data_IF_571513756122
#
_entry.id   IF_571513756122
#
_cell.length_a   1.000
_cell.length_b   1.000
_cell.length_c   1.000
_cell.angle_alpha   90.00
_cell.angle_beta   90.00
_cell.angle_gamma   90.00
#
_symmetry.space_group_name_H-M   'P 1'
#
loop_
_entity.id
_entity.type
_entity.pdbx_description
1 polymer ?
#
# COMPACT_ATOMS: atom_id res chain seq x y z
N UNK A 1 -1.75 -24.41 -23.07
CA UNK A 1 -1.83 -24.18 -21.39
C UNK A 1 -2.86 -24.19 -20.72
N UNK A 2 -4.34 -23.40 -20.94
CA UNK A 2 -5.18 -23.48 -20.38
C UNK A 2 -6.16 -24.48 -20.01
N UNK A 3 -5.97 -25.65 -20.87
CA UNK A 3 -6.62 -26.54 -21.18
C UNK A 3 -6.35 -27.41 -19.79
N UNK A 4 -5.57 -27.26 -18.72
CA UNK A 4 -4.53 -27.69 -17.93
C UNK A 4 -5.11 -26.28 -16.25
N UNK A 5 -5.12 -25.26 -16.11
CA UNK A 5 -5.27 -24.64 -15.48
C UNK A 5 -6.92 -24.20 -15.51
N UNK A 6 -7.54 -24.59 -16.32
CA UNK A 6 -9.27 -24.36 -16.44
C UNK A 6 -9.53 -25.58 -15.37
N UNK A 7 -8.99 -26.58 -15.26
CA UNK A 7 -9.48 -28.01 -14.14
C UNK A 7 -9.15 -27.71 -13.12
N UNK A 8 -8.82 -26.97 -12.46
CA UNK A 8 -8.53 -26.24 -11.01
C UNK A 8 -8.92 -24.75 -10.65
N UNK A 9 -8.64 -24.72 -9.10
CA UNK A 9 -9.08 -23.55 -8.66
C UNK A 9 -7.32 -22.46 -8.41
N UNK A 10 -7.91 -21.32 -8.22
CA UNK A 10 -6.67 -20.65 -8.61
C UNK A 10 -5.44 -21.22 -7.52
N UNK A 11 -6.15 -21.41 -6.10
CA UNK A 11 -5.13 -21.46 -5.07
C UNK A 11 -4.25 -23.07 -4.90
N UNK A 12 -5.32 -23.55 -5.95
CA UNK A 12 -4.82 -25.21 -5.92
C UNK A 12 -3.55 -25.35 -7.53
N UNK A 13 -3.68 -24.36 -7.93
CA UNK A 13 -2.86 -24.16 -9.27
C UNK A 13 -1.58 -23.37 -8.80
N UNK A 14 -1.64 -22.34 -7.80
CA UNK A 14 -0.35 -21.20 -6.96
C UNK A 14 0.04 -22.51 -6.30
N UNK A 15 -0.82 -23.83 -5.57
CA UNK A 15 -0.03 -24.75 -4.51
C UNK A 15 0.52 -25.54 -5.41
N UNK A 16 0.67 -26.35 -6.82
CA UNK A 16 1.16 -26.85 -7.40
C UNK A 16 2.54 -26.51 -7.78
N UNK A 17 2.42 -25.58 -8.33
CA UNK A 17 3.80 -24.45 -8.97
C UNK A 17 4.59 -23.86 -7.68
N UNK A 18 3.95 -23.57 -6.80
CA UNK A 18 4.76 -23.81 -5.40
C UNK A 18 5.70 -25.04 -5.36
N UNK A 19 5.41 -25.84 -5.49
CA UNK A 19 5.61 -27.57 -5.15
C UNK A 19 6.68 -27.55 -6.13
N UNK A 20 6.47 -27.28 -7.40
CA UNK A 20 7.57 -27.11 -8.66
C UNK A 20 8.83 -25.98 -8.53
N UNK A 21 8.68 -25.22 -7.68
CA UNK A 21 9.59 -24.67 -7.58
C UNK A 21 9.30 -23.36 -8.72
N UNK A 22 8.33 -23.50 -9.08
CA UNK A 22 7.80 -22.14 -10.25
C UNK A 22 6.60 -20.79 -9.27
N UNK A 23 7.66 -19.61 -9.35
CA UNK A 23 7.04 -18.58 -8.81
C UNK A 23 5.75 -17.98 -9.61
N UNK A 24 4.80 -18.14 -8.83
CA UNK A 24 3.07 -18.08 -9.34
C UNK A 24 2.93 -17.06 -8.23
N UNK A 25 2.04 -16.13 -8.48
CA UNK A 25 1.24 -15.56 -7.73
C UNK A 25 -0.13 -15.28 -8.03
N UNK A 26 -1.32 -15.23 -7.53
CA UNK A 26 -2.91 -14.92 -7.81
C UNK A 26 -2.97 -13.52 -8.69
N UNK A 27 -3.81 -13.33 -9.01
CA UNK A 27 -4.12 -12.28 -9.87
C UNK A 27 -5.52 -11.42 -8.68
N UNK A 28 -4.87 -10.67 -7.97
CA UNK A 28 -5.80 -9.84 -6.67
C UNK A 28 -6.68 -9.17 -7.05
N UNK A 29 -7.86 -8.89 -6.39
CA UNK A 29 -8.52 -7.72 -6.80
C UNK A 29 -8.73 -6.81 -5.77
N UNK A 30 -9.24 -5.70 -6.22
CA UNK A 30 -9.04 -4.87 -4.64
C UNK A 30 -9.51 -4.61 -3.61
N UNK A 31 -10.13 -5.45 -3.32
CA UNK A 31 -11.24 -6.08 -2.06
C UNK A 31 -9.94 -7.02 -1.54
N UNK A 32 -9.32 -8.19 -2.37
CA UNK A 32 -8.19 -9.13 -1.58
C UNK A 32 -6.85 -8.27 -1.67
N UNK A 33 -6.76 -6.89 -1.79
CA UNK A 33 -5.38 -6.55 -1.36
C UNK A 33 -5.99 -5.94 -0.05
N UNK A 34 -6.42 -5.51 0.51
CA UNK A 34 -7.19 -4.82 1.42
C UNK A 34 -7.18 -6.07 2.58
N UNK A 35 -7.35 -6.91 2.30
CA UNK A 35 -7.67 -8.30 3.27
C UNK A 35 -5.97 -8.84 3.57
N UNK A 36 -4.95 -8.79 2.55
CA UNK A 36 -4.07 -9.14 2.43
C UNK A 36 -3.06 -8.90 3.08
N UNK A 37 -1.94 -9.13 4.67
CA UNK A 37 -1.63 -8.85 5.52
C UNK A 37 -0.24 -8.24 5.08
N UNK A 38 0.34 -8.30 4.16
CA UNK A 38 1.53 -8.16 3.40
C UNK A 38 1.46 -6.48 3.01
N UNK A 39 0.26 -6.83 2.68
CA UNK A 39 0.22 -4.95 2.34
C UNK A 39 0.48 -3.88 3.71
N UNK A 40 -0.07 -4.39 4.62
CA UNK A 40 0.09 -3.22 6.15
C UNK A 40 1.25 -3.93 6.64
N UNK A 41 1.51 -4.92 6.86
CA UNK A 41 3.27 -4.94 7.07
C UNK A 41 4.27 -4.26 6.74
N UNK A 42 3.66 -3.78 5.23
CA UNK A 42 5.06 -3.34 4.76
C UNK A 42 5.12 -1.89 4.95
N UNK A 43 3.49 -0.96 5.33
CA UNK A 43 3.13 -0.38 4.75
C UNK A 43 3.00 0.58 3.67
N UNK A 44 2.30 -0.77 2.94
CA UNK A 44 2.37 -0.23 1.58
C UNK A 44 1.02 0.63 1.37
N UNK A 45 0.07 -0.01 2.23
CA UNK A 45 -1.39 0.04 2.55
C UNK A 45 -1.13 0.64 4.08
N UNK A 46 -1.41 2.30 4.17
CA UNK A 46 -1.69 2.90 5.58
C UNK A 46 -2.61 3.32 6.03
N UNK A 47 -3.07 3.41 7.09
CA UNK A 47 -4.12 3.97 7.69
C UNK A 47 -4.01 5.44 8.11
N UNK A 48 -4.88 6.80 7.39
CA UNK A 48 -4.77 7.95 7.48
C UNK A 48 -6.02 8.36 8.14
N UNK A 49 -5.81 9.27 9.62
CA UNK A 49 -6.84 10.32 9.94
C UNK A 49 -6.74 11.92 9.41
N UNK A 50 -7.90 11.59 8.80
CA UNK A 50 -7.85 13.04 8.69
C UNK A 50 -9.43 13.84 9.11
N UNK A 51 -9.25 15.01 9.32
CA UNK A 51 -10.42 15.33 10.06
C UNK A 51 -11.51 15.85 9.08
N UNK A 52 -11.79 15.37 8.23
CA UNK A 52 -12.51 15.71 6.94
C UNK A 52 -13.33 14.54 6.82
N UNK A 53 -12.37 13.74 6.74
CA UNK A 53 -13.41 12.01 5.54
C UNK A 53 -13.42 11.26 7.26
N UNK A 54 -12.39 11.00 8.03
CA UNK A 54 -12.19 10.26 9.19
C UNK A 54 -11.16 9.02 8.95
N UNK A 55 -11.14 8.24 9.01
CA UNK A 55 -10.17 7.05 8.94
C UNK A 55 -10.18 6.77 7.22
N UNK A 56 -8.96 6.85 6.91
CA UNK A 56 -8.64 6.46 5.27
C UNK A 56 -7.60 5.59 4.89
N UNK A 57 -7.62 4.68 4.21
CA UNK A 57 -6.51 3.72 3.99
C UNK A 57 -5.79 4.40 2.58
N UNK A 58 -4.48 4.47 2.63
CA UNK A 58 -3.81 5.09 1.70
C UNK A 58 -2.67 4.68 1.21
N UNK A 59 -2.35 4.62 -0.13
CA UNK A 59 -0.57 3.90 -0.67
C UNK A 59 0.27 4.95 0.47
N UNK A 60 0.84 4.28 1.03
CA UNK A 60 2.09 4.64 1.65
C UNK A 60 2.88 4.47 0.92
N UNK A 61 4.59 5.13 1.03
CA UNK A 61 5.75 5.51 0.40
C UNK A 61 6.11 4.08 -0.15
N UNK A 62 6.31 3.82 -1.52
CA UNK A 62 7.49 2.91 -2.05
C UNK A 62 8.66 2.36 -1.34
N UNK A 63 9.44 3.21 -0.98
CA UNK A 63 10.83 3.10 -0.73
C UNK A 63 10.50 3.44 0.55
N UNK A 64 10.46 2.70 1.85
CA UNK A 64 10.50 2.96 3.14
C UNK A 64 11.76 3.39 2.99
N UNK A 65 11.94 4.57 3.50
CA UNK A 65 13.68 5.45 4.34
C UNK A 65 12.89 5.81 5.35
N UNK A 66 12.80 5.50 6.69
CA UNK A 66 12.55 5.59 7.76
C UNK A 66 12.61 6.90 8.32
N UNK A 67 13.38 8.08 7.39
CA UNK A 67 13.13 9.40 7.88
C UNK A 67 12.94 10.11 6.84
N UNK A 68 12.26 9.25 5.77
CA UNK A 68 11.38 9.56 4.93
C UNK A 68 9.85 9.74 4.66
N UNK A 69 9.53 9.12 5.63
CA UNK A 69 7.82 8.32 5.84
C UNK A 69 6.99 9.52 6.51
N UNK A 70 7.36 10.41 7.20
CA UNK A 70 6.70 11.41 8.27
C UNK A 70 6.53 12.55 7.39
N UNK A 71 7.36 12.91 6.62
CA UNK A 71 6.99 14.23 5.58
C UNK A 71 6.23 14.29 4.47
N UNK A 72 5.91 12.95 3.90
CA UNK A 72 5.47 12.90 2.74
C UNK A 72 3.94 12.78 3.15
N UNK A 73 3.88 11.43 4.05
CA UNK A 73 2.07 11.25 4.97
C UNK A 73 1.39 12.86 5.71
N UNK A 74 2.16 13.63 5.98
CA UNK A 74 1.91 15.10 6.54
C UNK A 74 1.69 16.04 5.62
N UNK A 75 2.15 15.70 4.42
CA UNK A 75 1.93 16.81 3.71
C UNK A 75 0.28 16.34 2.42
N UNK A 76 -0.06 14.89 2.77
CA UNK A 76 -1.59 15.53 2.40
C UNK A 76 -2.42 15.47 3.41
N UNK A 77 -2.11 15.44 4.46
CA UNK A 77 -2.79 15.60 5.42
C UNK A 77 -3.44 16.80 5.55
N UNK A 78 -2.09 18.01 5.53
CA UNK A 78 -2.24 19.38 5.32
C UNK A 78 -2.50 20.16 4.19
N UNK A 79 -3.89 19.96 3.72
CA UNK A 79 -4.18 20.98 2.66
C UNK A 79 -3.03 22.12 1.92
N UNK A 80 -3.37 22.53 1.19
CA UNK A 80 -2.48 23.60 0.47
C UNK A 80 -2.38 24.73 1.57
N UNK A 81 -3.40 25.02 2.13
CA UNK A 81 -3.93 26.11 2.88
C UNK A 81 -3.73 26.62 3.93
N UNK A 82 -2.38 25.58 4.57
CA UNK A 82 -2.00 26.24 6.16
C UNK A 82 -0.43 26.82 5.83
N UNK A 83 0.09 26.63 4.66
CA UNK A 83 1.33 27.21 4.40
C UNK A 83 1.12 29.27 3.96
N UNK A 84 0.69 29.63 5.24
CA UNK A 84 0.49 31.69 5.52
C UNK A 84 1.14 31.60 6.52
N UNK A 85 2.13 31.03 6.93
CA UNK A 85 3.15 31.61 8.10
C UNK A 85 4.81 31.28 7.82
N UNK A 86 5.17 32.08 7.29
CA UNK A 86 6.50 32.14 6.34
C UNK A 86 7.04 33.13 7.50
N UNK A 87 6.65 33.19 8.56
CA UNK A 87 7.68 33.45 9.99
C UNK A 87 9.00 33.31 10.23
N UNK A 88 8.82 31.79 10.86
CA UNK A 88 9.79 31.03 11.39
C UNK A 88 10.74 30.58 10.13
N UNK A 89 10.84 31.07 8.87
CA UNK A 89 12.06 30.42 8.12
C UNK A 89 12.96 31.76 8.06
N UNK A 90 13.04 32.59 8.94
CA UNK A 90 14.55 33.39 9.27
C UNK A 90 15.61 32.31 9.22
N UNK A 91 16.15 32.39 7.78
CA UNK A 91 17.30 31.86 7.66
C UNK A 91 18.25 32.98 8.67
N UNK A 92 19.23 32.61 9.51
CA UNK A 92 20.38 32.92 10.18
C UNK A 92 21.56 32.74 9.83
#
# INVERSE_FOLDING_TARGET
MSAWTETKTRDEVIKLCSIGDVPCGPVNSIADIFDEPQYWERDTLVRVKDDRIGDLAVQGVYQNFQQIQDVLITWTRTGCTQRTDLSRLAWT
#
